data_IF_798630465989
#
_entry.id   IF_798630465989
#
_cell.length_a   1.000
_cell.length_b   1.000
_cell.length_c   1.000
_cell.angle_alpha   90.00
_cell.angle_beta   90.00
_cell.angle_gamma   90.00
#
_symmetry.space_group_name_H-M   'P 1'
#
loop_
_entity.id
_entity.type
_entity.pdbx_description
1 polymer ?
#
# COMPACT_ATOMS: atom_id res chain seq x y z
N UNK A 1 0.72 21.07 -7.77
CA UNK A 1 1.87 20.54 -7.29
C UNK A 1 1.66 19.12 -6.83
N UNK A 2 1.85 17.72 -7.39
CA UNK A 2 1.68 16.21 -7.46
C UNK A 2 2.94 15.35 -7.64
N UNK A 3 4.02 16.31 -7.66
CA UNK A 3 5.40 15.46 -8.04
C UNK A 3 5.01 14.09 -7.49
N UNK A 4 5.54 14.26 -5.96
CA UNK A 4 5.50 13.20 -5.25
C UNK A 4 4.68 11.94 -5.52
N UNK A 5 3.36 11.76 -6.01
CA UNK A 5 2.53 10.52 -6.02
C UNK A 5 2.77 10.18 -8.06
N UNK A 6 3.56 11.30 -8.49
CA UNK A 6 3.46 10.36 -9.54
C UNK A 6 4.96 9.58 -9.74
N UNK A 7 6.10 9.74 -8.72
CA UNK A 7 6.99 9.29 -8.74
C UNK A 7 6.75 7.54 -8.71
N UNK A 8 7.99 6.88 -9.11
CA UNK A 8 7.80 5.50 -8.92
C UNK A 8 7.88 4.92 -7.66
N UNK A 9 7.15 3.50 -7.54
CA UNK A 9 7.22 3.20 -6.15
C UNK A 9 8.05 2.48 -5.48
N UNK A 10 9.41 2.49 -5.98
CA UNK A 10 11.12 2.63 -5.92
C UNK A 10 11.30 3.70 -5.25
N UNK A 11 10.68 4.98 -5.58
CA UNK A 11 10.66 6.21 -4.75
C UNK A 11 10.65 5.79 -3.09
N UNK A 12 9.86 4.87 -3.17
CA UNK A 12 9.38 4.56 -1.30
C UNK A 12 10.38 4.07 -0.73
N UNK A 13 11.35 4.33 0.25
CA UNK A 13 12.24 4.08 1.06
C UNK A 13 12.05 2.46 1.18
N UNK A 14 12.73 1.13 0.83
CA UNK A 14 12.53 -0.10 1.27
C UNK A 14 11.81 -0.93 0.43
N UNK A 15 11.67 -0.10 -1.10
CA UNK A 15 11.44 -0.63 -1.98
C UNK A 15 12.14 -0.71 -2.96
N UNK A 16 12.98 -1.87 -3.02
CA UNK A 16 13.91 -1.83 -4.49
C UNK A 16 13.39 -1.80 -6.19
N UNK A 17 13.84 -1.61 -6.70
CA UNK A 17 13.71 -1.76 -8.07
C UNK A 17 13.17 -3.39 -8.48
N UNK A 18 13.63 -4.23 -8.21
CA UNK A 18 13.23 -5.94 -7.92
C UNK A 18 12.01 -5.59 -7.65
N UNK A 19 11.84 -5.52 -6.90
CA UNK A 19 10.31 -5.48 -5.78
C UNK A 19 9.17 -4.47 -6.38
N UNK A 20 9.67 -3.04 -6.97
CA UNK A 20 8.91 -2.43 -8.48
C UNK A 20 8.89 -3.08 -9.66
N UNK A 21 9.54 -3.82 -9.71
CA UNK A 21 9.26 -4.60 -10.82
C UNK A 21 8.00 -5.81 -10.34
N UNK A 22 8.56 -6.62 -9.54
CA UNK A 22 6.85 -7.11 -9.13
C UNK A 22 5.67 -6.78 -8.84
N UNK A 23 5.29 -5.85 -8.53
CA UNK A 23 4.12 -5.09 -8.26
C UNK A 23 3.91 -4.53 -9.52
N UNK A 24 4.95 -4.17 -10.39
CA UNK A 24 4.16 -3.75 -11.97
C UNK A 24 3.77 -5.22 -12.80
N UNK A 25 4.52 -6.46 -12.76
CA UNK A 25 4.89 -7.55 -13.24
C UNK A 25 2.90 -8.12 -12.89
N UNK A 26 2.74 -8.35 -11.42
CA UNK A 26 1.65 -8.30 -10.71
C UNK A 26 0.16 -8.07 -10.69
N UNK A 27 0.44 -6.46 -10.40
CA UNK A 27 -0.72 -5.78 -10.55
C UNK A 27 -0.55 -4.36 -11.40
N UNK A 28 0.10 -4.78 -11.87
CA UNK A 28 0.32 -3.29 -13.07
C UNK A 28 0.77 -2.00 -12.12
N UNK A 29 1.26 -2.14 -11.22
CA UNK A 29 1.44 -0.77 -10.57
C UNK A 29 2.64 -0.36 -10.45
N UNK A 30 2.89 1.06 -11.19
CA UNK A 30 4.12 1.89 -11.06
C UNK A 30 4.64 2.67 -10.45
N UNK A 31 3.30 3.67 -9.99
CA UNK A 31 3.66 4.75 -8.92
C UNK A 31 3.18 4.95 -7.80
N UNK A 32 3.65 5.74 -7.24
CA UNK A 32 3.15 5.69 -5.77
C UNK A 32 1.72 5.94 -5.84
N UNK A 33 1.13 6.99 -6.49
CA UNK A 33 -0.38 7.14 -6.77
C UNK A 33 -1.15 5.34 -6.95
N UNK A 34 -0.56 4.67 -7.65
CA UNK A 34 -0.88 3.29 -8.17
C UNK A 34 -1.25 2.60 -7.10
N UNK A 35 0.04 2.52 -6.43
CA UNK A 35 0.06 1.92 -5.60
C UNK A 35 -0.96 2.00 -4.21
N UNK A 36 -0.69 3.42 -3.79
CA UNK A 36 -2.13 4.38 -2.85
C UNK A 36 -3.30 3.74 -3.51
N UNK A 37 -4.13 3.54 -4.49
CA UNK A 37 -5.37 3.72 -5.39
C UNK A 37 -5.36 1.82 -5.90
N UNK A 38 -4.83 0.97 -4.98
CA UNK A 38 -4.69 0.21 -5.60
C UNK A 38 -6.13 -0.84 -4.84
N UNK A 39 -7.19 -1.60 -4.94
CA UNK A 39 -8.12 -2.17 -5.05
C UNK A 39 -7.44 -3.36 -4.02
N UNK A 40 -6.40 -3.98 -4.12
CA UNK A 40 -5.80 -5.00 -2.86
C UNK A 40 -5.22 -3.99 -1.84
N UNK A 41 -4.40 -3.37 -1.83
CA UNK A 41 -3.96 -2.74 -0.95
C UNK A 41 -5.28 -1.75 0.21
N UNK A 42 -6.12 -1.31 -0.90
CA UNK A 42 -7.03 -0.53 0.33
C UNK A 42 -8.59 -2.26 0.97
N UNK A 43 -8.18 -3.19 0.53
CA UNK A 43 -8.88 -4.41 1.26
C UNK A 43 -7.88 -4.42 2.01
N UNK A 44 -6.67 -5.05 1.74
CA UNK A 44 -5.91 -5.20 3.05
C UNK A 44 -5.47 -4.44 4.32
N UNK A 45 -5.43 -2.98 4.08
CA UNK A 45 -5.35 -1.87 5.07
C UNK A 45 -6.92 -1.95 5.85
N UNK A 46 -8.12 -1.99 5.29
CA UNK A 46 -9.65 -2.04 5.94
C UNK A 46 -9.50 -3.36 6.65
N UNK A 47 -9.24 -4.55 6.31
CA UNK A 47 -9.11 -5.47 6.66
C UNK A 47 -8.70 -5.47 7.98
N UNK A 48 -7.08 -4.91 8.04
CA UNK A 48 -5.97 -4.45 9.30
C UNK A 48 -6.70 -3.52 10.21
N UNK A 49 -7.36 -2.42 9.65
CA UNK A 49 -7.98 -1.77 10.43
C UNK A 49 -9.08 -1.94 11.35
N UNK A 50 -9.79 -2.48 10.73
CA UNK A 50 -10.90 -3.57 11.09
C UNK A 50 -10.51 -4.52 12.29
N UNK A 51 -9.50 -5.43 12.22
CA UNK A 51 -8.74 -6.10 13.22
C UNK A 51 -8.51 -5.45 14.10
N UNK A 52 -7.45 -4.26 13.92
CA UNK A 52 -6.92 -3.58 15.40
C UNK A 52 -7.93 -3.04 15.74
N UNK A 53 -8.95 -2.20 15.30
CA UNK A 53 -10.42 -1.58 16.14
C UNK A 53 -10.74 -2.45 16.89
N UNK A 54 -11.27 -3.75 16.72
CA UNK A 54 -11.97 -5.31 17.22
C UNK A 54 -10.82 -5.20 18.53
N UNK A 55 -9.57 -5.96 18.31
CA UNK A 55 -8.29 -5.99 19.20
C UNK A 55 -8.38 -5.49 20.82
N UNK A 56 -8.40 -3.51 19.83
CA UNK A 56 -8.06 -2.54 21.00
C UNK A 56 -9.82 -2.68 21.87
N UNK A 57 -10.89 -3.07 21.12
CA UNK A 57 -12.51 -3.16 22.34
C UNK A 57 -12.18 -4.34 23.19
N UNK A 58 -11.42 -5.68 22.46
CA UNK A 58 -11.59 -6.46 23.73
C UNK A 58 -10.50 -6.34 24.49
N UNK A 59 -9.46 -5.56 24.42
CA UNK A 59 -8.35 -5.48 25.66
C UNK A 59 -9.07 -4.34 26.62
N UNK A 60 -9.77 -3.01 25.98
CA UNK A 60 -10.37 -2.02 26.63
C UNK A 60 -11.78 -3.08 28.06
N UNK A 61 -12.21 -4.35 27.37
CA UNK A 61 -13.43 -4.79 28.54
C UNK A 61 -13.24 -6.21 29.53
#
# INVERSE_FOLDING_TARGET
>A
MVKLADEPVSAIQGISEGDAELLKAAFNIKTIRGLATSKYVAVAMNTFSLAALIALLVTLS
#
